data_IF_891500944264
#
_entry.id   IF_891500944264
#
_cell.length_a   1.000
_cell.length_b   1.000
_cell.length_c   1.000
_cell.angle_alpha   90.00
_cell.angle_beta   90.00
_cell.angle_gamma   90.00
#
_symmetry.space_group_name_H-M   'P 1'
#
loop_
_entity.id
_entity.type
_entity.pdbx_description
1 polymer ?
#
# COMPACT_ATOMS: atom_id res chain seq x y z
N UNK A 1 32.31 -29.05 40.69
CA UNK A 1 33.03 -28.74 39.50
C UNK A 1 31.88 -28.12 38.49
N UNK A 2 31.70 -26.19 38.39
CA UNK A 2 32.39 -25.45 37.54
C UNK A 2 32.92 -25.01 36.30
N UNK A 3 32.23 -25.23 35.07
CA UNK A 3 31.73 -23.38 35.12
C UNK A 3 30.71 -23.41 34.19
N UNK A 4 29.98 -22.20 33.69
CA UNK A 4 29.14 -21.81 32.56
C UNK A 4 29.77 -21.52 31.58
N UNK A 5 29.51 -21.92 29.84
CA UNK A 5 29.51 -21.00 29.07
C UNK A 5 28.29 -19.46 28.61
N UNK A 6 29.07 -18.41 29.29
CA UNK A 6 28.31 -17.06 28.89
C UNK A 6 28.92 -17.19 27.25
N UNK A 7 27.84 -16.92 26.21
CA UNK A 7 27.73 -16.26 25.35
C UNK A 7 26.97 -15.19 25.13
N UNK A 8 27.10 -13.98 25.20
CA UNK A 8 26.34 -13.14 25.46
C UNK A 8 26.63 -12.51 23.67
N UNK A 9 25.50 -12.88 22.51
CA UNK A 9 25.36 -12.45 21.37
C UNK A 9 25.03 -10.85 21.59
N UNK A 10 25.91 -9.77 21.60
CA UNK A 10 26.19 -8.24 21.44
C UNK A 10 26.02 -8.55 19.88
N UNK A 11 24.92 -8.65 19.39
CA UNK A 11 25.18 -8.04 17.93
C UNK A 11 25.69 -7.04 17.61
N UNK A 12 26.52 -6.48 17.30
CA UNK A 12 26.96 -5.36 16.46
C UNK A 12 25.61 -4.93 15.61
N UNK A 13 24.74 -4.10 16.35
CA UNK A 13 24.25 -3.25 15.50
C UNK A 13 25.15 -2.32 14.56
N UNK A 14 24.94 -2.68 13.53
CA UNK A 14 25.21 -2.29 12.50
C UNK A 14 25.27 -0.16 12.53
N UNK A 15 26.08 0.36 12.45
CA UNK A 15 25.98 2.05 12.40
C UNK A 15 25.21 2.84 11.24
N UNK A 16 24.65 2.19 10.23
CA UNK A 16 23.80 2.08 9.38
C UNK A 16 22.25 2.27 10.39
N UNK A 17 21.73 1.08 10.93
CA UNK A 17 20.51 0.94 11.85
C UNK A 17 20.21 2.01 13.05
N UNK A 18 21.46 2.58 13.39
CA UNK A 18 21.70 3.44 14.17
C UNK A 18 21.23 4.72 13.33
N UNK A 19 22.05 5.45 12.55
CA UNK A 19 21.74 6.12 11.62
C UNK A 19 19.72 6.29 11.05
N UNK A 20 19.25 5.09 10.87
CA UNK A 20 18.02 5.26 10.65
C UNK A 20 16.89 5.49 11.61
N UNK A 21 17.62 5.14 12.79
CA UNK A 21 16.45 5.08 13.68
C UNK A 21 16.67 6.28 14.21
N UNK A 22 17.72 7.12 14.23
CA UNK A 22 17.61 8.65 14.11
C UNK A 22 16.91 9.46 13.02
N UNK A 23 16.88 9.19 12.03
CA UNK A 23 16.28 9.58 11.35
C UNK A 23 15.10 9.57 11.50
N UNK A 24 14.36 8.48 11.81
CA UNK A 24 12.86 8.08 11.96
C UNK A 24 12.19 8.79 13.24
N UNK A 25 13.17 9.19 14.13
CA UNK A 25 12.95 9.85 15.25
C UNK A 25 12.68 11.04 14.43
N UNK A 26 13.76 11.66 14.13
CA UNK A 26 13.53 13.16 13.65
C UNK A 26 12.11 13.40 12.63
N UNK A 27 12.35 12.98 11.89
CA UNK A 27 11.01 12.64 10.85
C UNK A 27 9.61 12.66 11.66
N UNK A 28 9.05 12.10 12.74
CA UNK A 28 8.52 11.48 13.81
C UNK A 28 8.13 12.70 14.04
N UNK A 29 8.90 13.57 15.27
CA UNK A 29 9.35 14.78 15.79
C UNK A 29 8.94 15.88 15.22
N UNK A 30 9.18 15.85 14.12
CA UNK A 30 8.67 16.73 13.38
C UNK A 30 6.91 16.79 12.85
N UNK A 31 6.77 15.77 12.37
CA UNK A 31 5.50 15.59 11.89
C UNK A 31 4.02 15.35 12.98
N UNK A 32 4.41 14.64 13.86
CA UNK A 32 3.53 14.41 15.12
C UNK A 32 2.90 15.49 15.84
N UNK A 33 3.39 16.55 15.84
CA UNK A 33 2.64 17.56 17.00
C UNK A 33 1.54 18.04 15.80
N UNK A 34 1.85 17.93 14.20
CA UNK A 34 0.44 18.14 13.41
C UNK A 34 -0.78 17.81 14.17
N UNK A 35 -1.79 19.03 13.60
CA UNK A 35 -3.16 18.28 14.45
C UNK A 35 -3.97 17.22 13.50
N UNK A 36 -3.46 16.98 12.23
CA UNK A 36 -3.93 16.21 11.54
C UNK A 36 -3.55 14.87 11.38
N UNK A 37 -2.10 14.83 12.27
CA UNK A 37 -1.58 13.42 12.11
C UNK A 37 -2.45 12.74 13.35
N UNK A 38 -3.15 11.43 12.98
CA UNK A 38 -3.50 10.22 14.13
C UNK A 38 -2.47 9.39 14.25
N UNK A 39 -1.84 9.12 13.15
CA UNK A 39 -0.79 7.82 13.50
C UNK A 39 0.05 7.99 12.50
N UNK A 40 1.45 7.55 12.63
CA UNK A 40 2.90 7.18 11.78
C UNK A 40 3.19 5.99 11.43
N UNK A 41 3.31 5.34 10.65
CA UNK A 41 3.91 3.75 10.19
C UNK A 41 5.25 4.29 9.40
N UNK A 42 6.34 3.27 9.91
CA UNK A 42 7.36 2.46 8.75
C UNK A 42 6.36 1.59 8.18
N UNK A 43 6.69 1.96 6.74
CA UNK A 43 6.22 1.06 5.54
C UNK A 43 7.38 -0.08 5.18
N UNK A 44 6.56 -0.76 4.06
CA UNK A 44 7.50 -1.42 2.81
C UNK A 44 8.85 -1.96 3.61
N UNK A 45 9.53 -2.33 3.13
CA UNK A 45 10.66 -3.50 2.87
C UNK A 45 11.39 -3.35 4.18
N UNK A 46 11.96 -1.83 4.69
CA UNK A 46 12.31 -1.76 6.29
C UNK A 46 11.41 -2.07 7.56
N UNK A 47 9.63 -2.11 7.34
CA UNK A 47 8.77 -2.58 8.35
C UNK A 47 8.82 -4.09 8.02
N UNK A 48 8.82 -4.78 6.80
CA UNK A 48 9.07 -6.32 6.66
C UNK A 48 9.94 -7.08 7.33
N UNK A 49 11.10 -6.07 6.96
CA UNK A 49 12.43 -6.61 7.66
C UNK A 49 13.05 -7.64 5.88
N UNK A 50 12.72 -6.87 5.04
CA UNK A 50 13.67 -7.22 3.58
C UNK A 50 14.09 -6.34 2.77
N UNK A 51 14.61 -4.95 3.42
CA UNK A 51 14.77 -4.24 3.21
C UNK A 51 16.79 -4.44 3.11
N UNK A 52 17.53 -3.87 1.95
CA UNK A 52 19.01 -3.49 1.55
C UNK A 52 19.54 -2.56 1.86
N UNK A 53 20.47 -2.12 2.07
CA UNK A 53 21.42 -0.82 2.04
C UNK A 53 20.66 0.66 1.41
N UNK A 54 20.73 -0.16 -0.13
CA UNK A 54 19.81 0.92 -1.06
C UNK A 54 18.05 0.73 -0.84
N UNK A 55 17.61 0.36 -0.06
CA UNK A 55 16.14 0.35 0.66
C UNK A 55 15.77 1.85 0.67
N UNK A 56 14.58 2.22 0.18
CA UNK A 56 14.30 3.67 0.58
C UNK A 56 13.23 3.73 1.93
N UNK A 57 12.82 4.77 2.57
CA UNK A 57 12.11 4.45 4.25
C UNK A 57 10.63 5.15 3.33
N UNK A 58 9.68 4.27 3.28
CA UNK A 58 8.49 4.72 3.46
C UNK A 58 7.81 4.84 5.38
N UNK A 59 7.26 6.13 4.81
CA UNK A 59 6.43 6.63 6.09
C UNK A 59 5.28 6.79 5.72
N UNK A 60 3.87 5.63 6.57
CA UNK A 60 2.37 6.26 5.95
C UNK A 60 2.14 7.16 7.13
N UNK A 61 1.79 8.04 6.67
CA UNK A 61 1.24 9.40 7.49
C UNK A 61 -0.82 9.02 7.52
N UNK A 62 -1.17 8.74 8.79
CA UNK A 62 -2.66 8.49 8.80
C UNK A 62 -3.10 9.49 9.29
N UNK A 63 -3.65 10.94 8.13
CA UNK A 63 -4.34 12.02 9.05
C UNK A 63 -6.07 11.89 8.76
N UNK A 64 -6.32 12.94 9.94
CA UNK A 64 -8.03 13.23 9.57
C UNK A 64 -8.12 14.68 8.12
N UNK A 65 -8.74 14.05 7.06
CA UNK A 65 -8.72 15.54 6.21
C UNK A 65 -9.65 16.20 6.39
N UNK A 66 -10.61 16.77 7.64
CA UNK A 66 -11.16 18.08 8.03
C UNK A 66 -9.97 18.45 8.75
N UNK A 67 -8.65 18.35 9.34
CA UNK A 67 -8.01 18.81 9.61
C UNK A 67 -6.55 19.68 8.92
N UNK A 68 -6.76 18.46 7.83
CA UNK A 68 -5.40 18.58 6.83
C UNK A 68 -4.73 19.99 6.83
N UNK A 69 -3.52 20.11 6.77
CA UNK A 69 -2.86 21.62 6.80
C UNK A 69 -1.64 21.02 5.18
N UNK A 70 -1.84 20.71 4.53
CA UNK A 70 -0.14 20.69 2.98
C UNK A 70 0.14 21.42 2.96
N UNK A 71 0.23 22.85 3.43
CA UNK A 71 1.47 24.11 3.64
C UNK A 71 1.90 23.63 4.85
N UNK A 72 1.61 23.34 6.06
CA UNK A 72 2.45 23.29 7.14
C UNK A 72 2.89 21.71 6.98
N UNK A 73 2.64 20.98 6.35
CA UNK A 73 3.28 19.52 5.65
C UNK A 73 4.41 19.70 4.98
N UNK A 74 4.38 20.71 3.93
CA UNK A 74 5.47 20.75 2.57
C UNK A 74 6.24 21.88 3.36
N UNK A 75 6.01 22.72 4.20
CA UNK A 75 7.23 23.93 5.25
C UNK A 75 7.94 22.32 5.85
N UNK A 76 7.48 21.32 6.65
CA UNK A 76 8.16 20.06 7.65
C UNK A 76 8.84 19.25 6.18
N UNK A 77 8.48 19.02 5.59
CA UNK A 77 9.18 18.28 4.33
C UNK A 77 10.34 19.31 3.59
N UNK A 78 9.95 20.57 3.50
CA UNK A 78 11.54 21.35 3.14
C UNK A 78 11.98 21.44 3.84
N UNK A 79 12.00 21.27 5.54
CA UNK A 79 12.79 21.25 6.55
C UNK A 79 13.95 19.91 6.78
N UNK A 80 13.20 18.77 6.58
CA UNK A 80 13.65 17.48 6.48
C UNK A 80 14.42 17.55 5.21
N UNK A 81 14.17 17.76 4.15
CA UNK A 81 15.22 17.76 2.20
C UNK A 81 16.39 17.97 2.41
N UNK A 82 16.98 17.30 2.12
CA UNK A 82 18.53 17.72 2.36
C UNK A 82 18.91 19.11 1.03
N UNK A 83 18.14 18.96 -0.01
CA UNK A 83 17.90 20.20 -0.12
C UNK A 83 17.05 21.19 0.03
N UNK A 84 16.15 21.16 0.67
CA UNK A 84 14.98 22.24 1.10
C UNK A 84 14.35 22.50 -0.17
N UNK A 85 13.93 21.62 -0.66
CA UNK A 85 12.90 22.11 -1.75
C UNK A 85 11.47 22.23 -1.52
N UNK A 86 11.21 22.76 -2.35
CA UNK A 86 9.88 23.56 -2.03
C UNK A 86 8.29 22.69 -2.34
N UNK A 87 7.36 22.39 -2.06
CA UNK A 87 5.95 21.81 -2.92
C UNK A 87 6.27 20.57 -2.97
N UNK A 88 7.26 19.62 -2.40
CA UNK A 88 7.36 18.19 -2.69
C UNK A 88 5.96 17.50 -1.70
N UNK A 89 5.12 17.86 -1.42
CA UNK A 89 3.87 17.18 -1.33
C UNK A 89 2.84 17.45 -1.93
N UNK A 90 2.36 16.71 -2.23
CA UNK A 90 1.04 16.58 -3.54
C UNK A 90 0.38 17.53 -2.64
N UNK A 91 -0.84 17.49 -3.54
CA UNK A 91 -2.31 17.59 -2.79
C UNK A 91 -3.09 16.16 -3.45
N UNK A 92 -4.35 16.25 -2.39
CA UNK A 92 -4.84 15.02 -2.29
C UNK A 92 -5.28 14.86 -3.42
N UNK A 93 -5.27 13.45 -4.29
CA UNK A 93 -6.11 13.12 -5.79
C UNK A 93 -5.11 14.01 -6.72
N UNK A 94 -4.11 14.36 -6.43
CA UNK A 94 -2.73 14.05 -7.55
C UNK A 94 -1.83 13.57 -7.85
N UNK A 95 -1.95 12.02 -7.06
CA UNK A 95 -1.56 10.62 -7.22
C UNK A 95 -2.84 9.94 -7.94
N UNK A 96 -3.77 10.21 -7.71
CA UNK A 96 -5.15 9.25 -8.21
C UNK A 96 -5.90 9.10 -7.11
N UNK A 97 -6.88 8.48 -7.39
CA UNK A 97 -8.24 8.50 -6.09
C UNK A 97 -7.52 7.35 -5.23
N UNK A 98 -6.58 6.41 -5.47
CA UNK A 98 -6.64 5.61 -4.19
C UNK A 98 -5.07 5.79 -3.15
N UNK A 99 -4.21 6.43 -3.77
CA UNK A 99 -2.80 7.25 -3.49
C UNK A 99 -3.21 8.18 -3.16
N UNK A 100 -4.34 9.07 -1.26
CA UNK A 100 -4.34 9.98 -1.23
C UNK A 100 -3.38 11.11 -1.61
N UNK A 101 -2.46 11.12 -1.26
CA UNK A 101 -1.10 11.60 -1.89
C UNK A 101 -0.03 11.53 -1.17
N UNK A 102 1.08 11.31 -1.35
CA UNK A 102 2.11 11.67 -0.83
C UNK A 102 3.52 12.66 -1.41
N UNK A 103 5.03 12.77 -1.11
CA UNK A 103 6.02 13.34 -1.22
C UNK A 103 7.47 12.86 -1.30
N UNK A 104 8.14 13.19 -2.10
CA UNK A 104 9.59 12.55 -2.34
C UNK A 104 11.03 13.30 -1.49
N UNK A 105 11.05 12.85 -0.61
CA UNK A 105 12.19 13.73 -0.08
C UNK A 105 13.62 12.76 -0.10
N UNK A 106 14.16 13.41 -0.06
CA UNK A 106 15.80 12.46 0.20
C UNK A 106 16.09 13.40 1.67
N UNK A 107 16.72 12.88 2.42
CA UNK A 107 17.24 12.98 4.03
C UNK A 107 18.20 11.79 4.51
N UNK A 108 19.01 13.24 4.59
CA UNK A 108 21.07 12.77 5.36
C UNK A 108 21.08 11.48 3.99
N UNK A 109 20.58 11.68 2.72
CA UNK A 109 21.10 10.90 1.05
C UNK A 109 19.90 9.99 1.33
N UNK A 110 19.51 9.33 2.36
CA UNK A 110 17.95 8.12 2.12
C UNK A 110 16.90 9.17 1.25
N UNK A 111 16.48 7.83 0.08
CA UNK A 111 14.99 8.35 -0.10
C UNK A 111 14.10 8.45 0.85
N UNK A 112 12.46 9.14 1.04
CA UNK A 112 11.96 8.72 1.78
C UNK A 112 10.79 9.13 1.29
N UNK A 113 9.61 8.14 1.67
CA UNK A 113 8.62 8.16 0.76
C UNK A 113 7.34 8.45 1.66
N UNK A 114 6.99 9.92 1.86
CA UNK A 114 5.68 10.12 2.13
C UNK A 114 4.52 9.42 1.85
N UNK A 115 4.23 8.63 2.45
CA UNK A 115 2.65 7.74 1.74
C UNK A 115 1.44 8.73 2.89
N UNK A 116 -0.02 9.36 2.37
CA UNK A 116 -0.83 9.96 3.08
C UNK A 116 -1.90 8.72 2.87
N UNK A 117 -2.04 8.00 3.99
CA UNK A 117 -3.56 7.73 4.29
C UNK A 117 -4.39 8.89 5.27
N UNK A 118 -6.11 8.86 4.46
CA UNK A 118 -6.76 9.11 4.79
C UNK A 118 -7.62 7.96 6.22
N UNK A 119 -7.30 9.21 7.95
CA UNK A 119 -7.84 7.89 8.53
C UNK A 119 -9.71 7.10 8.42
N UNK A 120 -10.67 8.06 7.87
CA UNK A 120 -11.88 7.59 7.57
C UNK A 120 -11.85 6.84 6.47
N UNK A 121 -10.93 7.22 5.55
CA UNK A 121 -11.25 5.60 4.17
C UNK A 121 -10.79 4.72 4.70
N UNK A 122 -9.28 5.04 5.76
CA UNK A 122 -9.03 3.69 6.39
C UNK A 122 -9.97 2.25 7.00
N UNK A 123 -10.72 3.24 7.94
CA UNK A 123 -11.74 2.79 8.64
C UNK A 123 -12.82 2.03 8.28
N UNK A 124 -13.24 3.10 6.44
CA UNK A 124 -14.31 1.89 5.94
C UNK A 124 -13.89 0.78 5.26
N UNK A 125 -12.49 1.38 4.99
CA UNK A 125 -11.71 -0.28 3.75
C UNK A 125 -11.51 -1.38 5.19
N UNK A 126 -11.48 -1.19 6.47
CA UNK A 126 -11.45 -2.21 6.96
C UNK A 126 -12.73 -2.90 6.98
N UNK A 127 -14.09 -2.19 7.40
CA UNK A 127 -15.20 -2.68 7.84
C UNK A 127 -15.32 -3.38 6.62
N UNK A 128 -15.43 -2.87 5.24
CA UNK A 128 -15.68 -3.62 4.24
C UNK A 128 -14.76 -4.60 3.88
N UNK A 129 -13.61 -4.82 4.37
CA UNK A 129 -12.89 -5.92 3.99
C UNK A 129 -13.24 -7.04 5.40
N UNK A 130 -13.76 -6.66 6.71
CA UNK A 130 -14.41 -7.88 7.16
C UNK A 130 -15.28 -8.27 7.17
N UNK A 131 -16.25 -7.43 6.33
CA UNK A 131 -16.99 -8.75 5.01
C UNK A 131 -17.02 -9.39 4.12
N UNK A 132 -15.57 -9.49 3.81
CA UNK A 132 -15.16 -9.70 1.82
C UNK A 132 -15.30 -8.73 1.14
N UNK A 133 -15.47 -7.49 1.20
CA UNK A 133 -16.01 -6.42 0.40
C UNK A 133 -14.51 -5.87 -0.11
N UNK A 134 -14.21 -6.35 -1.31
CA UNK A 134 -13.04 -5.56 -1.96
C UNK A 134 -13.49 -5.36 -3.53
N UNK A 135 -12.78 -4.21 -4.26
CA UNK A 135 -12.76 -3.65 -5.19
C UNK A 135 -11.37 -3.95 -6.23
N UNK A 136 -11.35 -3.47 -7.64
CA UNK A 136 -10.02 -3.16 -8.14
C UNK A 136 -10.21 -1.69 -8.52
N UNK A 137 -9.27 -1.04 -8.80
CA UNK A 137 -9.90 0.38 -9.29
C UNK A 137 -8.93 0.66 -10.19
N UNK A 138 -8.91 1.65 -11.10
CA UNK A 138 -7.81 2.19 -11.63
C UNK A 138 -7.19 3.00 -11.33
N UNK A 139 -5.70 3.31 -11.26
CA UNK A 139 -4.88 4.58 -10.10
C UNK A 139 -3.71 4.35 -10.71
N UNK A 140 -2.59 5.69 -10.76
CA UNK A 140 -1.66 6.09 -11.65
C UNK A 140 -0.74 4.99 -10.67
N UNK A 141 0.19 4.44 -11.34
CA UNK A 141 0.98 3.83 -11.30
C UNK A 141 0.80 2.17 -10.78
N UNK A 142 -0.21 1.98 -10.64
CA UNK A 142 -1.09 0.90 -10.83
C UNK A 142 -1.12 -0.14 -12.37
N UNK A 143 -0.56 -0.48 -12.83
CA UNK A 143 -0.86 -0.66 -13.57
C UNK A 143 -1.92 -2.04 -14.22
N UNK A 144 -1.79 -2.93 -12.92
CA UNK A 144 -3.17 -4.05 -13.18
C UNK A 144 -3.73 -3.40 -12.04
N UNK A 145 -3.87 -2.24 -12.11
CA UNK A 145 -5.10 -1.76 -11.13
C UNK A 145 -4.93 -2.08 -9.28
N UNK A 146 -5.28 -0.92 -8.43
CA UNK A 146 -5.25 -0.68 -7.13
C UNK A 146 -5.92 -1.93 -6.31
N UNK A 147 -6.45 -2.54 -4.88
CA UNK A 147 -7.18 -3.49 -4.86
C UNK A 147 -7.03 -2.91 -3.47
N UNK A 148 -8.15 -2.21 -3.03
CA UNK A 148 -8.80 -1.23 -2.16
C UNK A 148 -8.18 -2.00 -0.91
N UNK A 149 -8.21 -3.46 -0.34
CA UNK A 149 -7.85 -3.99 -0.01
C UNK A 149 -6.61 -3.99 0.58
N UNK A 150 -5.46 -3.01 0.09
CA UNK A 150 -4.28 -2.53 -0.02
C UNK A 150 -3.53 -1.53 1.18
N UNK A 151 -4.82 -0.98 1.68
CA UNK A 151 -5.11 0.08 2.89
C UNK A 151 -5.07 -0.95 4.03
N UNK A 152 -5.78 -1.99 3.93
CA UNK A 152 -5.29 -2.92 5.52
C UNK A 152 -4.20 -3.73 5.34
N UNK A 153 -3.59 -3.85 4.29
CA UNK A 153 -2.22 -4.49 4.41
C UNK A 153 -1.35 -4.03 4.44
N UNK A 154 -1.35 -2.84 4.11
CA UNK A 154 -0.12 -1.52 4.32
C UNK A 154 -0.60 -1.01 5.84
N UNK A 155 -1.33 -1.01 6.30
CA UNK A 155 -1.46 -0.62 7.99
C UNK A 155 -1.09 -1.77 8.40
N UNK A 156 -1.49 -2.81 8.18
CA UNK A 156 -1.23 -4.14 9.29
C UNK A 156 0.39 -4.24 8.98
N UNK A 157 0.80 -4.39 7.90
CA UNK A 157 2.63 -4.46 7.71
C UNK A 157 3.30 -3.69 8.06
N UNK A 158 2.84 -2.43 8.19
CA UNK A 158 3.52 -1.56 9.01
C UNK A 158 3.96 -1.15 10.36
N UNK A 159 5.08 -0.71 10.93
CA UNK A 159 5.13 -0.67 12.19
C UNK A 159 4.82 0.90 12.75
N UNK A 160 4.44 0.65 13.38
CA UNK A 160 4.05 1.92 14.30
C UNK A 160 5.28 2.48 15.00
N UNK A 161 5.15 3.85 14.61
CA UNK A 161 6.33 4.87 15.17
C UNK A 161 5.73 5.98 15.84
N UNK A 162 4.54 6.27 15.82
CA UNK A 162 3.26 7.02 16.10
C UNK A 162 2.12 7.09 16.31
N UNK A 163 1.19 7.62 17.70
CA UNK A 163 -0.09 7.08 17.75
C UNK A 163 -0.86 7.85 18.44
N UNK A 164 -1.63 9.08 17.93
CA UNK A 164 -1.67 9.99 19.11
C UNK A 164 -2.78 9.62 20.28
N UNK A 165 -3.27 8.39 19.43
CA UNK A 165 -4.50 7.83 21.00
C UNK A 165 -4.57 6.22 20.66
N UNK A 166 -5.50 5.97 21.69
CA UNK A 166 -5.74 4.15 21.87
C UNK A 166 -6.64 3.82 20.46
N UNK A 167 -7.15 4.75 19.72
CA UNK A 167 -7.97 4.49 18.45
C UNK A 167 -7.38 3.92 17.27
N UNK A 168 -6.17 4.94 17.16
CA UNK A 168 -4.85 4.42 15.64
C UNK A 168 -4.59 2.91 16.60
N UNK A 169 -4.27 2.86 17.60
CA UNK A 169 -3.40 0.93 18.02
C UNK A 169 -4.32 -0.04 17.64
N UNK A 170 -5.65 0.41 18.49
CA UNK A 170 -6.84 -0.79 17.92
C UNK A 170 -7.22 -0.84 16.45
N UNK A 171 -7.54 0.41 15.60
CA UNK A 171 -7.11 0.04 14.55
C UNK A 171 -6.23 -0.83 13.55
N UNK A 172 -5.29 -0.54 14.18
CA UNK A 172 -3.65 -0.94 13.21
C UNK A 172 -4.24 -2.57 14.67
N UNK A 173 -4.20 -2.82 14.78
CA UNK A 173 -4.35 -4.41 15.08
C UNK A 173 -5.66 -4.97 15.19
N UNK A 174 -6.50 -4.15 14.68
CA UNK A 174 -7.99 -5.11 13.93
C UNK A 174 -7.77 -5.24 12.43
N UNK A 175 -5.94 -4.33 11.73
CA UNK A 175 -5.77 -4.36 10.09
C UNK A 175 -5.04 -6.10 9.93
N UNK A 176 -4.44 -6.16 11.25
CA UNK A 176 -3.11 -7.47 11.22
C UNK A 176 -4.30 -8.85 11.17
N UNK A 177 -4.93 -8.44 11.63
CA UNK A 177 -5.94 -9.88 11.80
C UNK A 177 -6.27 -9.95 10.24
N UNK A 178 -5.92 -10.92 9.39
CA UNK A 178 -6.74 -11.14 7.68
C UNK A 178 -7.95 -11.70 8.04
N UNK A 179 -9.08 -11.10 8.04
CA UNK A 179 -10.39 -11.80 8.23
C UNK A 179 -10.77 -13.24 6.86
N UNK A 180 -11.80 -14.38 7.13
CA UNK A 180 -11.68 -15.20 6.67
C UNK A 180 -12.20 -14.90 5.22
N UNK A 181 -13.59 -14.17 5.53
CA UNK A 181 -14.62 -13.21 4.56
C UNK A 181 -13.45 -12.52 2.84
N UNK A 182 -12.46 -11.87 3.88
CA UNK A 182 -11.51 -11.47 2.85
C UNK A 182 -10.57 -12.41 2.21
N UNK A 183 -10.15 -13.32 2.49
CA UNK A 183 -8.96 -14.59 2.49
C UNK A 183 -10.13 -15.29 1.30
N UNK A 184 -11.67 -15.43 1.78
CA UNK A 184 -12.43 -16.49 0.17
C UNK A 184 -12.73 -15.66 -0.30
N UNK A 185 -13.52 -14.48 -0.35
CA UNK A 185 -13.67 -13.27 -1.49
C UNK A 185 -12.12 -13.22 -2.61
N UNK A 186 -10.86 -12.74 -1.99
CA UNK A 186 -9.32 -12.47 -3.27
C UNK A 186 -9.37 -13.47 -4.00
N UNK A 187 -9.13 -15.25 -2.82
CA UNK A 187 -8.98 -16.03 -3.85
C UNK A 187 -9.83 -16.17 -4.92
N UNK A 188 -11.39 -16.30 -4.78
CA UNK A 188 -12.56 -16.65 -5.54
C UNK A 188 -12.31 -15.64 -6.67
N UNK A 189 -12.04 -13.86 -6.76
CA UNK A 189 -11.89 -13.32 -7.46
C UNK A 189 -10.59 -13.32 -8.38
N UNK A 190 -9.25 -13.81 -7.94
CA UNK A 190 -8.16 -13.74 -8.20
C UNK A 190 -8.42 -15.24 -9.48
N UNK A 191 -9.13 -16.46 -8.77
CA UNK A 191 -8.88 -17.23 -9.12
C UNK A 191 -10.33 -17.55 -10.44
N UNK A 192 -10.80 -16.92 -10.39
CA UNK A 192 -11.87 -17.14 -11.90
C UNK A 192 -10.80 -15.95 -12.91
N UNK A 193 -10.79 -14.42 -12.49
CA UNK A 193 -9.53 -14.01 -13.26
C UNK A 193 -8.46 -14.86 -13.99
N UNK A 194 -7.75 -15.59 -13.35
CA UNK A 194 -7.09 -16.58 -14.16
C UNK A 194 -7.46 -17.34 -15.16
N UNK A 195 -8.42 -18.26 -14.35
CA UNK A 195 -9.03 -19.50 -15.18
C UNK A 195 -9.55 -18.71 -16.27
N UNK A 196 -10.52 -17.50 -16.68
CA UNK A 196 -10.62 -16.90 -17.36
C UNK A 196 -9.43 -16.57 -18.20
N UNK A 197 -8.47 -16.17 -17.89
CA UNK A 197 -7.49 -15.83 -18.77
C UNK A 197 -6.89 -16.57 -19.37
N UNK A 198 -6.80 -17.89 -18.82
CA UNK A 198 -6.51 -19.47 -18.71
C UNK A 198 -7.14 -20.04 -20.22
N UNK A 199 -8.43 -19.73 -20.10
CA UNK A 199 -9.27 -20.06 -21.78
C UNK A 199 -8.97 -19.16 -22.45
N UNK A 200 -9.19 -18.21 -22.61
CA UNK A 200 -8.50 -17.27 -23.46
C UNK A 200 -7.53 -17.60 -23.85
N UNK A 201 -6.75 -17.45 -23.51
CA UNK A 201 -5.44 -18.05 -23.82
C UNK A 201 -5.55 -19.34 -25.21
N UNK A 202 -5.67 -20.53 -24.04
CA UNK A 202 -5.90 -21.88 -25.04
C UNK A 202 -6.95 -21.20 -25.91
N UNK A 203 -8.12 -21.10 -26.13
CA UNK A 203 -8.86 -20.72 -27.43
C UNK A 203 -7.89 -20.13 -28.37
N UNK A 204 -7.18 -18.80 -28.60
CA UNK A 204 -6.37 -18.42 -29.53
C UNK A 204 -5.54 -19.19 -29.78
N UNK A 205 -5.13 -20.05 -29.28
CA UNK A 205 -4.09 -20.57 -29.24
C UNK A 205 -4.21 -21.76 -30.21
N UNK A 206 -5.30 -22.09 -30.35
CA UNK A 206 -6.29 -23.10 -31.38
C UNK A 206 -6.64 -22.21 -32.82
N UNK A 207 -6.35 -21.10 -33.37
CA UNK A 207 -6.16 -20.63 -34.20
C UNK A 207 -7.20 -19.70 -34.89
N UNK A 208 -8.13 -19.17 -33.39
CA UNK A 208 -9.09 -18.06 -33.56
C UNK A 208 -8.51 -16.86 -33.54
N UNK A 209 -8.07 -16.00 -34.26
CA UNK A 209 -7.11 -14.50 -34.21
C UNK A 209 -8.23 -13.72 -33.59
N UNK A 210 -8.04 -13.14 -32.62
CA UNK A 210 -8.55 -12.11 -31.79
C UNK A 210 -8.04 -11.34 -30.99
N UNK A 211 -7.56 -10.33 -31.48
CA UNK A 211 -6.73 -8.94 -30.65
C UNK A 211 -7.15 -8.96 -29.44
N UNK A 212 -6.55 -9.51 -28.34
CA UNK A 212 -6.80 -9.07 -26.97
C UNK A 212 -6.21 -8.03 -26.56
N UNK A 213 -7.39 -7.29 -26.24
CA UNK A 213 -6.73 -5.93 -25.18
C UNK A 213 -7.38 -6.25 -23.98
N UNK A 214 -6.55 -5.97 -22.96
CA UNK A 214 -6.79 -6.23 -21.54
C UNK A 214 -7.96 -7.36 -20.97
N UNK A 215 -8.06 -8.22 -21.55
CA UNK A 215 -8.37 -9.61 -20.84
C UNK A 215 -9.67 -9.91 -21.28
N UNK A 216 -10.43 -8.91 -22.51
CA UNK A 216 -11.91 -9.05 -23.31
C UNK A 216 -11.48 -9.27 -24.41
N UNK A 217 -11.75 -10.46 -25.30
CA UNK A 217 -12.08 -10.35 -26.53
C UNK A 217 -12.46 -9.32 -27.20
N UNK A 218 -12.35 -8.03 -27.60
CA UNK A 218 -12.72 -6.98 -28.52
C UNK A 218 -12.72 -7.66 -29.93
N UNK A 219 -14.69 -8.39 -30.68
CA UNK A 219 -14.56 -8.49 -31.64
C UNK A 219 -14.37 -7.53 -32.36
N UNK A 220 -13.24 -7.24 -32.76
CA UNK A 220 -12.46 -6.39 -34.41
C UNK A 220 -13.28 -7.13 -35.58
N UNK A 221 -14.63 -7.51 -35.64
CA UNK A 221 -15.34 -7.54 -36.66
C UNK A 221 -16.22 -6.81 -37.48
N UNK A 222 -15.87 -6.00 -38.10
CA UNK A 222 -16.64 -5.19 -39.39
C UNK A 222 -17.91 -5.88 -40.12
N UNK A 223 -18.42 -7.62 -39.82
CA UNK A 223 -18.91 -7.81 -40.34
C UNK A 223 -20.26 -8.18 -39.81
N UNK A 224 -21.02 -9.28 -40.38
CA UNK A 224 -22.41 -8.87 -40.13
C UNK A 224 -22.72 -10.30 -38.83
N UNK A 225 -22.69 -10.31 -37.97
CA UNK A 225 -23.14 -11.14 -36.56
C UNK A 225 -21.97 -11.36 -35.63
N UNK A 226 -22.58 -10.53 -34.28
CA UNK A 226 -21.73 -10.73 -33.25
C UNK A 226 -21.90 -11.84 -32.44
N UNK A 227 -20.90 -12.58 -32.77
CA UNK A 227 -20.56 -13.56 -31.96
C UNK A 227 -20.42 -13.52 -30.13
N UNK A 228 -21.27 -13.55 -29.35
CA UNK A 228 -21.03 -13.09 -27.67
C UNK A 228 -20.37 -14.48 -27.43
N UNK A 229 -19.16 -13.99 -27.04
CA UNK A 229 -18.55 -15.01 -25.68
C UNK A 229 -19.59 -15.44 -24.79
N UNK A 230 -19.98 -16.73 -25.13
CA UNK A 230 -20.81 -17.04 -23.91
C UNK A 230 -19.77 -17.62 -22.94
N UNK A 231 -19.73 -17.62 -21.50
CA UNK A 231 -19.53 -17.93 -20.92
C UNK A 231 -19.96 -18.97 -20.16
N UNK A 232 -18.99 -20.15 -20.41
CA UNK A 232 -19.85 -21.18 -19.76
C UNK A 232 -20.25 -21.81 -18.37
N UNK A 233 -21.13 -21.62 -17.61
CA UNK A 233 -21.87 -21.89 -16.37
C UNK A 233 -20.98 -22.24 -15.58
N UNK A 234 -20.33 -23.03 -15.91
CA UNK A 234 -18.90 -23.19 -14.62
C UNK A 234 -18.15 -21.99 -14.30
N UNK A 235 -18.28 -21.55 -15.52
CA UNK A 235 -17.03 -20.64 -14.90
C UNK A 235 -17.51 -19.15 -13.92
N UNK A 236 -18.41 -18.81 -13.84
CA UNK A 236 -19.25 -18.17 -13.18
C UNK A 236 -18.89 -18.06 -11.93
N UNK A 237 -18.53 -16.76 -10.86
CA UNK A 237 -18.30 -17.20 -9.53
C UNK A 237 -19.91 -17.23 -8.96
N UNK A 238 -20.04 -17.98 -8.14
CA UNK A 238 -21.11 -18.19 -7.85
C UNK A 238 -21.62 -17.27 -6.31
#
# INVERSE_FOLDING_TARGET
>A
MIRPQTGSRNGYISGGNIMIEQLLRRIVEEIAPCPFVAGIVLGGSRATGTATEDSDIDIGIYYDRERMDFERLNGIASGLDDQHRENLVCREGEWGNWVNCGGWLTVKGYHVDLILRDIARVRDILDRTERGETAAHYQTGHPHGYIDAMYRGELAAGKALYARDQSFTEMKERAEVYPEELRRALISFFMFEAKFSCMLAEGNGRGGGSLLCGGAPVPLGLGPEPGAVRLKPDLLPE
#
